data_IF_275365288737
#
_entry.id   IF_275365288737
#
_cell.length_a   1.000
_cell.length_b   1.000
_cell.length_c   1.000
_cell.angle_alpha   90.00
_cell.angle_beta   90.00
_cell.angle_gamma   90.00
#
_symmetry.space_group_name_H-M   'P 1'
#
loop_
_entity.id
_entity.type
_entity.pdbx_description
1 polymer ?
#
# COMPACT_ATOMS: atom_id res chain seq x y z
N UNK A 1 0.43 18.99 15.43
CA UNK A 1 1.44 18.97 16.65
C UNK A 1 2.86 18.92 15.94
N UNK A 2 4.25 19.22 15.85
CA UNK A 2 5.34 19.07 15.21
C UNK A 2 5.89 17.94 16.86
N UNK A 3 5.95 16.85 16.18
CA UNK A 3 7.13 16.27 17.08
C UNK A 3 8.71 16.00 16.27
N UNK A 4 9.49 15.68 17.65
CA UNK A 4 11.28 15.52 16.93
C UNK A 4 11.56 14.31 16.86
N UNK A 5 11.97 13.78 15.88
CA UNK A 5 12.87 12.67 15.82
C UNK A 5 14.24 12.32 15.93
N UNK A 6 15.21 11.76 16.58
CA UNK A 6 16.22 11.82 16.19
C UNK A 6 16.98 10.64 14.80
N UNK A 7 17.28 10.87 14.10
CA UNK A 7 18.13 10.17 12.94
C UNK A 7 19.55 10.68 12.76
N UNK A 8 19.96 9.33 12.21
CA UNK A 8 21.65 9.43 11.67
C UNK A 8 21.70 10.18 10.81
N UNK A 9 22.61 10.78 10.19
CA UNK A 9 23.26 11.16 9.23
C UNK A 9 22.81 10.50 7.53
N UNK A 10 23.49 9.46 7.61
CA UNK A 10 22.94 8.44 6.57
C UNK A 10 21.25 8.19 6.38
N UNK A 11 20.27 8.33 7.30
CA UNK A 11 19.02 8.15 7.21
C UNK A 11 18.42 9.27 6.97
N UNK A 12 19.30 10.51 7.61
CA UNK A 12 18.39 11.94 6.55
C UNK A 12 19.05 12.36 5.60
N UNK A 13 19.93 11.77 4.88
CA UNK A 13 20.44 11.82 3.85
C UNK A 13 19.77 11.13 2.27
N UNK A 14 19.28 10.05 2.83
CA UNK A 14 18.41 9.14 2.14
C UNK A 14 17.26 9.62 2.07
N UNK A 15 16.60 10.42 3.09
CA UNK A 15 15.48 11.12 2.80
C UNK A 15 14.98 12.19 2.35
N UNK A 16 16.23 13.21 2.05
CA UNK A 16 16.36 14.03 1.32
C UNK A 16 16.53 13.28 0.00
N UNK A 17 17.50 12.51 -0.66
CA UNK A 17 17.43 12.48 -1.94
C UNK A 17 15.78 11.48 -2.52
N UNK A 18 15.18 11.06 -1.61
CA UNK A 18 13.72 10.61 -1.93
C UNK A 18 13.13 11.80 -1.71
N UNK A 19 12.95 12.73 -1.14
CA UNK A 19 12.11 14.00 -1.37
C UNK A 19 12.40 14.60 -2.99
N UNK A 20 13.88 15.23 -3.00
CA UNK A 20 14.46 14.94 -4.32
C UNK A 20 13.58 14.50 -5.38
N UNK A 21 13.59 13.36 -5.67
CA UNK A 21 13.06 12.33 -6.63
C UNK A 21 11.83 12.74 -6.27
N UNK A 22 11.04 12.66 -5.68
CA UNK A 22 9.40 13.22 -5.51
C UNK A 22 9.39 14.43 -5.85
N UNK A 23 10.02 15.98 -5.52
CA UNK A 23 9.84 16.77 -6.20
C UNK A 23 10.24 16.78 -7.64
N UNK A 24 11.43 16.16 -8.07
CA UNK A 24 11.15 15.98 -9.82
C UNK A 24 9.55 15.44 -10.62
N UNK A 25 9.18 13.83 -10.00
CA UNK A 25 7.74 13.43 -10.29
C UNK A 25 6.56 14.61 -10.35
N UNK A 26 6.85 14.93 -8.96
CA UNK A 26 5.37 15.75 -8.92
C UNK A 26 5.81 17.05 -8.98
N UNK A 27 6.93 17.68 -9.74
CA UNK A 27 7.20 18.73 -10.27
C UNK A 27 6.84 20.47 -9.59
N UNK A 28 6.79 19.82 -8.36
CA UNK A 28 6.69 20.40 -7.07
C UNK A 28 7.41 20.36 -5.67
N UNK A 29 7.42 21.40 -4.67
CA UNK A 29 8.47 21.18 -3.90
C UNK A 29 7.26 20.36 -3.51
N UNK A 30 8.68 19.35 -2.74
CA UNK A 30 8.06 18.46 -1.23
C UNK A 30 8.67 18.46 -0.18
N UNK A 31 7.82 18.35 0.91
CA UNK A 31 8.37 18.34 2.56
C UNK A 31 9.10 17.26 2.84
N UNK A 32 10.03 16.80 3.87
CA UNK A 32 10.35 15.63 4.42
C UNK A 32 9.20 14.96 5.33
N UNK A 33 7.99 15.87 5.59
CA UNK A 33 6.64 14.72 6.34
C UNK A 33 6.48 13.91 4.92
N UNK A 34 6.13 14.86 4.03
CA UNK A 34 5.17 14.34 2.13
C UNK A 34 6.15 13.18 1.98
N UNK A 35 7.49 13.24 2.28
CA UNK A 35 8.72 12.51 1.38
C UNK A 35 8.50 10.79 2.85
N UNK A 36 8.73 11.09 4.01
CA UNK A 36 8.30 10.29 4.89
C UNK A 36 6.39 9.90 5.01
N UNK A 37 5.39 10.76 4.37
CA UNK A 37 4.41 9.89 4.01
C UNK A 37 3.97 8.98 3.12
N UNK A 38 4.95 9.49 1.63
CA UNK A 38 4.70 8.69 0.30
C UNK A 38 5.68 7.12 0.79
N UNK A 39 6.91 6.93 1.49
CA UNK A 39 7.27 6.05 1.60
C UNK A 39 6.42 4.74 2.75
N UNK A 40 6.08 5.90 3.57
CA UNK A 40 4.90 4.75 4.48
C UNK A 40 3.47 4.11 4.14
N UNK A 41 3.12 5.29 2.81
CA UNK A 41 1.71 4.91 2.16
C UNK A 41 2.22 3.61 1.35
N UNK A 42 3.57 3.55 0.52
CA UNK A 42 3.89 2.73 -0.22
C UNK A 42 4.05 0.93 0.70
N UNK A 43 4.46 1.22 2.02
CA UNK A 43 4.24 -0.01 2.58
C UNK A 43 2.81 -0.40 3.21
N UNK A 44 1.62 0.44 3.24
CA UNK A 44 0.19 0.07 3.37
C UNK A 44 0.20 -0.54 1.99
N UNK A 45 0.53 0.23 0.74
CA UNK A 45 -0.36 -0.37 -0.51
C UNK A 45 0.40 -1.20 -0.99
N UNK A 46 1.66 -1.88 -0.63
CA UNK A 46 2.08 -3.02 -0.85
C UNK A 46 1.87 -4.58 -0.07
N UNK A 47 0.85 -4.84 0.74
CA UNK A 47 0.24 -5.05 1.83
C UNK A 47 -1.42 -5.37 1.70
N UNK A 48 -1.86 -4.96 -0.02
CA UNK A 48 -3.06 -5.00 -0.35
C UNK A 48 -3.51 -7.30 -0.58
N UNK A 49 -4.45 -7.35 0.21
CA UNK A 49 -5.29 -8.90 0.10
C UNK A 49 -5.20 -9.18 -1.70
N UNK A 50 -5.25 -7.81 -2.64
CA UNK A 50 -5.09 -8.13 -4.10
C UNK A 50 -3.39 -8.24 -4.73
N UNK A 51 -2.60 -8.35 -3.77
CA UNK A 51 -1.12 -8.27 -3.75
C UNK A 51 -1.43 -10.05 -3.85
N UNK A 52 -1.86 -10.52 -3.62
CA UNK A 52 -1.90 -12.13 -3.26
C UNK A 52 -2.54 -12.94 -4.15
N UNK A 53 -3.06 -12.03 -5.15
CA UNK A 53 -3.92 -12.57 -6.48
C UNK A 53 -2.91 -13.33 -7.36
N UNK A 54 -3.47 -14.56 -7.21
CA UNK A 54 -3.17 -15.73 -8.17
C UNK A 54 -1.56 -16.55 -7.55
N UNK A 55 -1.91 -16.13 -6.27
CA UNK A 55 -0.98 -17.13 -5.21
C UNK A 55 -1.59 -18.12 -4.83
N UNK A 56 -2.65 -18.16 -4.92
CA UNK A 56 -3.55 -19.19 -4.42
C UNK A 56 -3.95 -20.30 -5.92
N UNK A 57 -3.51 -21.42 -5.40
CA UNK A 57 -4.14 -22.77 -6.52
C UNK A 57 -5.40 -23.03 -6.25
N UNK A 58 -6.55 -22.63 -7.30
CA UNK A 58 -7.99 -23.08 -6.67
C UNK A 58 -8.41 -23.98 -8.20
N UNK A 59 -9.60 -24.79 -7.99
CA UNK A 59 -9.36 -25.88 -8.69
C UNK A 59 -11.30 -25.13 -9.45
N UNK A 60 -11.66 -25.37 -10.42
CA UNK A 60 -12.64 -25.28 -11.03
C UNK A 60 -13.92 -25.19 -10.18
N UNK A 61 -14.00 -26.25 -9.84
CA UNK A 61 -15.10 -26.81 -8.39
C UNK A 61 -14.85 -26.19 -7.81
N UNK A 62 -13.84 -25.71 -6.95
CA UNK A 62 -13.91 -24.86 -5.85
C UNK A 62 -14.41 -23.63 -6.01
N UNK A 63 -14.08 -22.96 -7.03
CA UNK A 63 -14.70 -21.65 -7.64
C UNK A 63 -15.78 -21.81 -7.79
N UNK A 64 -16.49 -22.87 -7.95
CA UNK A 64 -17.77 -23.01 -8.34
C UNK A 64 -18.42 -23.54 -6.80
N UNK A 65 -18.23 -23.56 -5.61
CA UNK A 65 -18.85 -23.98 -5.12
C UNK A 65 -18.84 -22.57 -4.01
N UNK A 66 -17.64 -21.89 -4.22
CA UNK A 66 -17.43 -20.15 -3.65
C UNK A 66 -18.59 -19.77 -4.15
N UNK A 67 -18.79 -19.74 -5.53
CA UNK A 67 -20.05 -18.60 -6.24
C UNK A 67 -21.30 -18.98 -5.67
N UNK A 68 -21.75 -20.91 -5.39
CA UNK A 68 -23.11 -21.33 -5.04
C UNK A 68 -22.82 -20.63 -3.82
N UNK A 69 -22.03 -20.60 -2.95
CA UNK A 69 -22.27 -20.37 -1.45
C UNK A 69 -22.78 -18.62 -1.08
N UNK A 70 -21.92 -17.78 -2.09
CA UNK A 70 -22.02 -16.49 -2.14
C UNK A 70 -23.09 -16.14 -2.27
N UNK A 71 -23.84 -17.07 -3.59
CA UNK A 71 -25.05 -16.75 -4.26
C UNK A 71 -26.01 -16.66 -3.50
N UNK A 72 -25.70 -17.84 -2.49
CA UNK A 72 -27.21 -18.32 -1.60
C UNK A 72 -27.42 -17.55 -0.53
N UNK A 73 -26.35 -16.85 -0.49
CA UNK A 73 -25.88 -15.93 1.18
C UNK A 73 -26.55 -14.80 0.66
N UNK A 74 -26.12 -13.97 -0.31
CA UNK A 74 -27.08 -12.97 -0.91
C UNK A 74 -28.06 -12.93 -1.20
N UNK A 75 -28.94 -13.89 -1.64
CA UNK A 75 -30.20 -14.20 -1.82
C UNK A 75 -31.08 -14.36 0.01
N UNK A 76 -30.20 -14.36 0.52
CA UNK A 76 -31.00 -14.39 2.01
C UNK A 76 -30.77 -13.12 2.71
N UNK A 77 -29.97 -12.14 2.25
CA UNK A 77 -29.42 -10.53 2.35
C UNK A 77 -30.68 -9.54 1.79
N UNK A 78 -31.31 -10.05 0.58
CA UNK A 78 -32.60 -9.22 -0.03
C UNK A 78 -33.71 -10.01 0.50
#
# INVERSE_FOLDING_TARGET
MAKTVRVDEETYRRLVEEAGRLQAILKRSVSLDEAIRYLTEGVRAQNRISDLAGSWEVSEEEVNEIRKALARRWEKWY
#
